data_IF_922910289775
#
_entry.id   IF_922910289775
#
_cell.length_a   1.000
_cell.length_b   1.000
_cell.length_c   1.000
_cell.angle_alpha   90.00
_cell.angle_beta   90.00
_cell.angle_gamma   90.00
#
_symmetry.space_group_name_H-M   'P 1'
#
loop_
_entity.id
_entity.type
_entity.pdbx_description
1 polymer ?
#
# COMPACT_ATOMS: atom_id res chain seq x y z
N UNK A 1 -24.82 -8.41 -28.85
CA UNK A 1 -23.64 -8.11 -28.44
C UNK A 1 -23.38 -6.76 -27.91
N UNK A 2 -23.90 -6.72 -26.27
CA UNK A 2 -24.00 -5.92 -25.65
C UNK A 2 -22.08 -4.74 -25.84
N UNK A 3 -22.24 -3.68 -26.30
CA UNK A 3 -21.03 -3.15 -26.33
C UNK A 3 -20.10 -2.42 -24.86
N UNK A 4 -19.05 -3.59 -24.42
CA UNK A 4 -18.34 -3.40 -23.43
C UNK A 4 -17.64 -1.80 -23.34
N UNK A 5 -18.24 -1.12 -22.22
CA UNK A 5 -18.26 0.29 -22.18
C UNK A 5 -16.88 0.46 -21.01
N UNK A 6 -16.01 0.51 -21.54
CA UNK A 6 -14.55 0.72 -20.94
C UNK A 6 -15.30 1.89 -19.60
N UNK A 7 -15.17 1.79 -18.56
CA UNK A 7 -14.49 3.28 -17.86
C UNK A 7 -13.96 4.00 -18.13
N UNK A 8 -13.76 5.20 -19.25
CA UNK A 8 -12.63 5.64 -19.50
C UNK A 8 -12.21 6.81 -18.30
N UNK A 9 -12.96 7.21 -17.59
CA UNK A 9 -12.65 8.24 -16.54
C UNK A 9 -11.58 7.12 -15.54
N UNK A 10 -12.11 6.06 -15.23
CA UNK A 10 -11.17 5.50 -14.35
C UNK A 10 -10.06 5.02 -14.95
N UNK A 11 -10.27 4.59 -16.29
CA UNK A 11 -8.70 4.27 -16.95
C UNK A 11 -8.12 5.36 -17.43
N UNK A 12 -8.63 6.16 -17.69
CA UNK A 12 -7.75 7.63 -18.07
C UNK A 12 -7.11 8.25 -16.64
N UNK A 13 -8.08 8.23 -15.84
CA UNK A 13 -7.19 8.42 -14.20
C UNK A 13 -6.12 7.72 -13.81
N UNK A 14 -6.01 6.55 -14.40
CA UNK A 14 -5.22 5.27 -13.46
C UNK A 14 -4.04 5.93 -14.57
N UNK A 15 -4.24 6.11 -15.82
CA UNK A 15 -2.70 6.35 -16.91
C UNK A 15 -2.24 7.96 -16.66
N UNK A 16 -3.35 9.05 -16.01
CA UNK A 16 -2.92 10.37 -15.97
C UNK A 16 -1.57 9.71 -14.23
N UNK A 17 -2.37 9.17 -12.95
CA UNK A 17 -1.68 9.07 -12.20
C UNK A 17 0.00 8.24 -12.54
N UNK A 18 -0.30 7.66 -13.26
CA UNK A 18 0.78 6.59 -13.86
C UNK A 18 1.80 7.76 -14.28
N UNK A 19 1.65 8.27 -15.03
CA UNK A 19 2.41 9.48 -15.73
C UNK A 19 2.89 10.48 -14.86
N UNK A 20 2.06 10.96 -14.54
CA UNK A 20 2.44 12.34 -12.99
C UNK A 20 3.37 11.61 -12.27
N UNK A 21 3.07 10.46 -11.92
CA UNK A 21 4.38 9.59 -10.92
C UNK A 21 5.80 9.45 -11.69
N UNK A 22 5.61 9.05 -13.08
CA UNK A 22 6.86 9.08 -13.45
C UNK A 22 7.64 10.39 -13.43
N UNK A 23 6.65 11.53 -13.60
CA UNK A 23 6.91 12.95 -14.08
C UNK A 23 7.98 13.26 -12.56
N UNK A 24 7.04 12.93 -11.67
CA UNK A 24 7.13 13.81 -9.77
C UNK A 24 8.61 12.53 -9.76
N UNK A 25 8.33 11.35 -9.72
CA UNK A 25 9.97 10.47 -9.63
C UNK A 25 11.11 11.27 -10.47
N UNK A 26 11.16 11.61 -11.64
CA UNK A 26 12.08 11.82 -11.93
C UNK A 26 12.30 13.52 -11.36
N UNK A 27 11.48 14.34 -10.67
CA UNK A 27 12.29 15.17 -9.80
C UNK A 27 12.92 14.37 -8.72
N UNK A 28 12.03 13.92 -7.45
CA UNK A 28 12.76 13.24 -6.41
C UNK A 28 13.78 12.33 -6.33
N UNK A 29 14.48 11.64 -7.40
CA UNK A 29 15.22 11.12 -7.78
C UNK A 29 16.76 10.99 -8.05
N UNK A 30 16.80 12.80 -9.11
CA UNK A 30 17.53 12.53 -10.07
C UNK A 30 18.89 12.95 -9.12
N UNK A 31 18.95 13.71 -8.05
CA UNK A 31 19.64 13.84 -7.40
C UNK A 31 20.22 12.87 -6.27
N UNK A 32 19.27 11.84 -5.76
CA UNK A 32 19.31 11.01 -5.59
C UNK A 32 20.80 9.81 -5.99
N UNK A 33 20.00 9.46 -7.36
CA UNK A 33 20.99 8.93 -8.16
C UNK A 33 22.40 9.33 -8.51
N UNK A 34 22.41 10.71 -8.71
CA UNK A 34 23.62 11.04 -8.78
C UNK A 34 24.58 11.65 -6.98
N UNK A 35 23.74 12.24 -6.49
CA UNK A 35 25.19 12.05 -5.00
C UNK A 35 25.03 10.75 -4.17
N UNK A 36 24.11 10.04 -4.45
CA UNK A 36 24.31 8.98 -3.53
C UNK A 36 24.79 7.60 -4.11
N UNK A 37 24.00 7.15 -5.20
CA UNK A 37 24.35 6.01 -6.41
C UNK A 37 25.53 6.23 -6.91
N UNK A 38 26.12 7.68 -7.52
CA UNK A 38 27.03 8.03 -8.63
C UNK A 38 26.42 6.93 -10.24
N UNK A 39 25.12 7.51 -9.96
CA UNK A 39 24.13 7.02 -11.88
C UNK A 39 24.05 7.74 -11.99
N UNK A 40 23.29 7.70 -13.38
CA UNK A 40 22.90 8.70 -14.16
C UNK A 40 21.40 9.36 -13.44
N UNK A 41 21.06 10.63 -13.70
CA UNK A 41 19.76 11.05 -12.71
C UNK A 41 18.46 10.43 -13.43
N UNK A 42 18.94 10.12 -14.38
CA UNK A 42 17.26 9.32 -14.95
C UNK A 42 17.16 7.63 -14.55
N UNK A 43 18.45 7.21 -13.51
CA UNK A 43 18.26 5.49 -13.64
C UNK A 43 17.35 5.20 -13.18
N UNK A 44 16.64 5.92 -11.86
CA UNK A 44 15.36 5.22 -11.25
C UNK A 44 14.17 5.35 -12.06
N UNK A 45 14.07 6.42 -12.87
CA UNK A 45 13.05 6.53 -13.75
C UNK A 45 12.91 5.43 -14.97
N UNK A 46 13.74 5.58 -15.61
CA UNK A 46 14.25 4.14 -16.86
C UNK A 46 13.66 2.87 -15.94
N UNK A 47 13.96 2.51 -14.92
CA UNK A 47 13.60 1.31 -14.32
C UNK A 47 11.98 1.54 -14.15
N UNK A 48 12.07 2.36 -13.89
CA UNK A 48 10.05 2.43 -13.37
C UNK A 48 9.49 2.28 -14.63
N UNK A 49 9.92 2.67 -15.99
CA UNK A 49 9.45 2.84 -17.62
C UNK A 49 8.85 1.68 -17.38
N UNK A 50 10.28 0.51 -16.94
CA UNK A 50 10.05 -0.50 -17.22
C UNK A 50 9.06 -1.29 -16.86
N UNK A 51 9.42 -1.25 -15.67
CA UNK A 51 7.66 -1.88 -14.69
C UNK A 51 6.31 -1.25 -15.12
N UNK A 52 6.36 -0.14 -15.40
CA UNK A 52 4.99 0.54 -15.99
C UNK A 52 4.45 -0.24 -17.16
N UNK A 53 5.44 -0.21 -17.66
CA UNK A 53 4.99 -0.89 -19.18
C UNK A 53 4.66 -2.61 -18.97
N UNK A 54 5.56 -3.44 -18.20
CA UNK A 54 4.96 -4.68 -17.85
C UNK A 54 3.61 -4.46 -17.04
N UNK A 55 3.68 -3.61 -16.04
CA UNK A 55 2.24 -3.38 -15.83
C UNK A 55 1.11 -3.18 -16.33
N UNK A 56 1.32 -2.26 -17.19
CA UNK A 56 0.14 -1.84 -18.12
C UNK A 56 -0.29 -3.32 -18.89
N UNK A 57 0.99 -4.05 -19.38
CA UNK A 57 0.65 -5.51 -19.93
C UNK A 57 -0.49 -6.29 -18.94
N UNK A 58 0.05 -6.14 -17.81
CA UNK A 58 -1.07 -7.10 -16.77
C UNK A 58 -2.26 -6.61 -16.46
N UNK A 59 -1.75 -5.15 -16.43
CA UNK A 59 -3.42 -4.24 -16.19
C UNK A 59 -4.55 -4.33 -17.48
N UNK A 60 -4.29 -4.40 -18.98
CA UNK A 60 -5.02 -4.69 -20.30
C UNK A 60 -4.89 -5.90 -20.49
N UNK A 61 -4.21 -6.93 -19.95
CA UNK A 61 -4.60 -8.34 -19.74
C UNK A 61 -5.98 -9.08 -18.63
N UNK A 62 -5.91 -8.53 -17.46
CA UNK A 62 -6.95 -8.49 -16.65
C UNK A 62 -8.21 -8.25 -17.28
N UNK A 63 -8.08 -6.39 -18.00
CA UNK A 63 -9.33 -5.61 -18.49
C UNK A 63 -9.64 -6.74 -18.94
N UNK A 64 -9.23 -7.23 -19.80
CA UNK A 64 -10.10 -7.82 -21.26
C UNK A 64 -10.33 -9.93 -20.93
N UNK A 65 -9.68 -9.95 -19.58
CA UNK A 65 -10.54 -11.41 -19.39
C UNK A 65 -11.95 -10.74 -18.46
N UNK A 66 -12.98 -11.68 -18.56
CA UNK A 66 -13.81 -11.66 -17.62
C UNK A 66 -13.60 -11.89 -16.48
N UNK A 67 -14.08 -10.96 -15.57
CA UNK A 67 -13.83 -11.48 -14.39
C UNK A 67 -14.59 -12.38 -13.72
N UNK A 68 -15.74 -12.86 -13.94
CA UNK A 68 -16.06 -14.06 -13.97
C UNK A 68 -15.37 -15.39 -14.04
N UNK A 69 -14.45 -15.40 -14.86
CA UNK A 69 -13.61 -16.85 -15.12
C UNK A 69 -12.28 -16.33 -13.71
N UNK A 70 -12.17 -15.50 -12.97
CA UNK A 70 -12.02 -15.12 -11.60
C UNK A 70 -12.00 -16.10 -10.54
N UNK A 71 -13.57 -15.98 -10.63
CA UNK A 71 -14.41 -16.82 -9.63
C UNK A 71 -14.95 -18.30 -9.42
N UNK A 72 -13.41 -19.18 -9.35
CA UNK A 72 -13.24 -20.15 -9.24
C UNK A 72 -12.55 -20.23 -8.18
N UNK A 73 -12.29 -21.55 -7.18
CA UNK A 73 -11.72 -22.28 -6.36
C UNK A 73 -10.16 -21.56 -6.42
N UNK A 74 -9.66 -22.25 -7.62
CA UNK A 74 -8.54 -22.30 -8.39
C UNK A 74 -7.59 -20.59 -8.59
N UNK A 75 -8.47 -19.65 -8.39
CA UNK A 75 -7.86 -18.07 -8.70
C UNK A 75 -7.84 -17.90 -6.93
N UNK A 76 -8.60 -18.04 -6.74
CA UNK A 76 -8.99 -17.64 -5.09
C UNK A 76 -8.18 -18.36 -3.97
N UNK A 77 -7.18 -20.20 -4.24
CA UNK A 77 -6.38 -20.53 -3.12
C UNK A 77 -5.09 -20.36 -3.87
N UNK A 78 -5.24 -20.73 -5.22
CA UNK A 78 -4.01 -20.62 -6.09
C UNK A 78 -3.34 -19.02 -5.63
N UNK A 79 -3.81 -17.88 -5.94
CA UNK A 79 -2.91 -16.89 -5.80
C UNK A 79 -2.62 -16.84 -4.68
N UNK A 80 -3.47 -17.28 -3.01
CA UNK A 80 -3.06 -17.08 -1.86
C UNK A 80 -2.35 -18.42 -1.64
N UNK A 81 -1.84 -19.48 -2.21
CA UNK A 81 -1.02 -20.12 -1.84
C UNK A 81 0.43 -19.81 -2.65
N UNK A 82 0.56 -19.48 -4.12
CA UNK A 82 1.80 -18.35 -4.51
C UNK A 82 2.21 -17.81 -3.78
N UNK A 83 1.11 -16.88 -3.33
CA UNK A 83 2.13 -15.93 -2.29
C UNK A 83 2.55 -16.20 -1.12
N UNK A 84 1.75 -16.89 -0.38
CA UNK A 84 2.56 -18.30 0.86
C UNK A 84 3.36 -18.20 0.79
N UNK A 85 3.80 -19.67 -0.70
CA UNK A 85 5.16 -19.81 -0.62
C UNK A 85 6.28 -19.07 -1.09
N UNK A 86 5.72 -17.64 -2.12
CA UNK A 86 6.80 -16.94 -2.24
C UNK A 86 7.06 -16.06 -0.68
N UNK A 87 6.43 -15.66 -0.07
CA UNK A 87 6.78 -15.14 1.45
C UNK A 87 7.74 -16.38 2.16
N UNK A 88 7.04 -17.57 2.09
CA UNK A 88 8.02 -18.65 2.70
C UNK A 88 9.12 -18.70 2.48
N UNK A 89 9.98 -18.47 0.68
CA UNK A 89 10.81 -18.86 -0.09
C UNK A 89 11.75 -17.60 0.56
N UNK A 90 11.19 -16.28 0.34
CA UNK A 90 11.84 -15.31 0.62
C UNK A 90 12.44 -14.51 2.24
N UNK A 91 11.70 -15.60 2.86
CA UNK A 91 12.24 -15.59 4.64
C UNK A 91 13.60 -15.98 4.63
N UNK A 92 13.69 -17.58 3.69
CA UNK A 92 14.63 -17.88 3.31
C UNK A 92 16.56 -17.86 2.79
N UNK A 93 15.47 -16.79 1.82
CA UNK A 93 16.68 -16.00 0.40
C UNK A 93 16.98 -14.77 1.09
N UNK A 94 16.83 -14.07 1.64
CA UNK A 94 16.87 -12.49 2.09
C UNK A 94 16.61 -12.85 3.95
N UNK A 95 18.00 -13.36 4.53
CA UNK A 95 17.89 -13.32 6.09
C UNK A 95 17.73 -12.26 6.35
N UNK A 96 18.29 -11.15 5.79
CA UNK A 96 18.55 -9.87 6.33
C UNK A 96 17.46 -9.50 6.49
N UNK A 97 16.20 -8.76 5.65
CA UNK A 97 15.47 -8.20 5.76
C UNK A 97 14.21 -9.13 5.59
N UNK A 98 14.15 -10.12 5.02
CA UNK A 98 13.23 -10.71 4.82
C UNK A 98 11.74 -10.52 3.96
N UNK A 99 12.12 -10.11 2.90
CA UNK A 99 11.42 -8.38 2.09
C UNK A 99 11.61 -8.70 0.57
N UNK A 100 12.75 -8.93 0.18
CA UNK A 100 13.12 -8.67 -1.11
C UNK A 100 13.76 -10.04 -1.83
N UNK A 101 13.25 -10.22 -3.22
CA UNK A 101 14.13 -11.35 -4.00
C UNK A 101 14.99 -9.79 -5.25
N UNK A 102 15.92 -10.47 -5.07
CA UNK A 102 17.04 -9.30 -5.68
C UNK A 102 17.35 -9.76 -6.58
N UNK A 103 16.62 -9.37 -7.87
CA UNK A 103 16.88 -9.62 -9.57
C UNK A 103 17.85 -9.06 -10.00
N UNK A 104 19.06 -10.04 -10.44
CA UNK A 104 20.26 -9.12 -11.25
C UNK A 104 20.18 -7.92 -12.49
N UNK A 105 19.80 -7.25 -12.72
CA UNK A 105 19.39 -6.40 -13.70
C UNK A 105 17.91 -5.92 -13.72
N UNK A 106 17.22 -6.43 -13.14
CA UNK A 106 16.05 -6.35 -13.13
C UNK A 106 15.28 -4.83 -12.06
N UNK A 107 15.72 -5.70 -11.01
CA UNK A 107 15.34 -4.71 -9.66
C UNK A 107 15.25 -5.33 -8.59
N UNK A 108 14.23 -4.86 -7.37
CA UNK A 108 13.85 -5.94 -6.35
C UNK A 108 12.37 -6.36 -6.77
N UNK A 109 11.74 -7.64 -6.24
CA UNK A 109 10.33 -8.36 -6.00
C UNK A 109 9.86 -8.44 -4.80
N UNK A 110 8.71 -7.75 -4.37
CA UNK A 110 8.82 -7.81 -3.01
C UNK A 110 7.39 -8.79 -3.25
N UNK A 111 7.00 -9.85 -2.95
CA UNK A 111 6.00 -11.34 -2.78
C UNK A 111 4.58 -10.30 -1.80
N UNK A 112 4.88 -9.83 -0.80
CA UNK A 112 4.03 -9.35 0.09
C UNK A 112 3.35 -8.09 -0.54
N UNK A 113 3.69 -7.22 -1.79
CA UNK A 113 2.77 -6.76 -2.43
C UNK A 113 1.49 -7.45 -2.88
N UNK A 114 1.82 -8.78 -3.65
CA UNK A 114 0.69 -9.50 -4.22
C UNK A 114 0.03 -9.87 -3.10
N UNK A 115 0.21 -10.24 -2.02
CA UNK A 115 -1.05 -10.48 -0.87
C UNK A 115 -1.75 -9.77 -1.24
N UNK A 116 -2.08 -8.34 -1.45
CA UNK A 116 -3.41 -7.16 -1.94
C UNK A 116 -4.15 -8.22 -2.73
N UNK A 117 -3.79 -8.16 -3.80
CA UNK A 117 -4.94 -8.84 -5.04
C UNK A 117 -5.22 -10.28 -4.45
N UNK A 118 -4.12 -11.50 -4.01
CA UNK A 118 -4.19 -12.34 -3.62
C UNK A 118 -5.64 -12.64 -2.74
N UNK A 119 -5.75 -11.56 -1.46
CA UNK A 119 -6.60 -11.95 -0.61
C UNK A 119 -7.37 -10.81 -1.06
N UNK A 120 -8.12 -10.26 -1.73
CA UNK A 120 -9.04 -9.65 -2.29
C UNK A 120 -9.96 -10.87 -3.06
N UNK A 121 -9.03 -10.97 -4.29
CA UNK A 121 -9.49 -12.27 -5.00
C UNK A 121 -10.76 -13.44 -4.03
N UNK A 122 -9.62 -13.88 -3.05
CA UNK A 122 -10.21 -14.42 -1.85
C UNK A 122 -11.24 -14.10 -1.34
N UNK A 123 -11.59 -12.81 -0.77
CA UNK A 123 -12.71 -12.36 0.16
C UNK A 123 -13.43 -12.34 -0.76
N UNK A 124 -13.74 -11.71 -2.37
CA UNK A 124 -14.79 -12.01 -3.43
C UNK A 124 -15.20 -12.93 -3.36
N UNK A 125 -14.02 -14.47 -3.61
CA UNK A 125 -14.72 -15.66 -4.07
C UNK A 125 -15.75 -16.07 -2.55
N UNK A 126 -14.90 -16.14 -1.82
CA UNK A 126 -15.44 -16.36 -0.38
C UNK A 126 -16.74 -16.20 0.18
N UNK A 127 -16.81 -14.86 0.19
CA UNK A 127 -17.96 -13.92 0.99
C UNK A 127 -19.31 -14.14 -0.54
N UNK A 128 -18.76 -14.03 -2.15
CA UNK A 128 -20.32 -14.12 -2.72
C UNK A 128 -20.50 -15.41 -2.88
N UNK A 129 -19.89 -16.42 -2.06
CA UNK A 129 -20.77 -18.12 -2.02
C UNK A 129 -21.52 -18.13 -1.02
N UNK A 130 -20.83 -17.25 0.20
CA UNK A 130 -21.30 -18.22 1.41
C UNK A 130 -21.74 -16.57 2.32
N UNK A 131 -22.77 -15.36 1.52
CA UNK A 131 -23.08 -14.22 1.94
C UNK A 131 -24.07 -14.00 3.47
N UNK A 132 -24.86 -15.19 2.62
CA UNK A 132 -26.16 -15.91 3.30
C UNK A 132 -25.48 -15.91 5.18
N UNK A 133 -24.75 -17.24 5.42
CA UNK A 133 -23.78 -17.38 6.13
C UNK A 133 -22.51 -17.26 6.92
N UNK A 134 -22.53 -15.82 6.69
CA UNK A 134 -20.93 -15.23 7.15
C UNK A 134 -20.97 -15.14 8.27
N UNK A 135 -22.25 -15.14 9.12
CA UNK A 135 -22.46 -14.95 10.80
C UNK A 135 -22.62 -16.26 11.04
N UNK A 136 -22.49 -17.14 10.47
CA UNK A 136 -21.83 -18.84 11.21
C UNK A 136 -20.97 -18.83 11.65
N UNK A 137 -20.19 -19.78 12.12
CA UNK A 137 -19.36 -19.53 13.41
C UNK A 137 -18.37 -20.11 12.41
N UNK A 138 -18.56 -21.29 11.73
CA UNK A 138 -17.48 -22.22 11.32
C UNK A 138 -16.86 -21.79 10.06
N UNK A 139 -18.00 -20.55 9.23
CA UNK A 139 -17.74 -20.10 7.86
C UNK A 139 -16.57 -19.19 8.41
N UNK A 140 -16.93 -18.08 9.61
CA UNK A 140 -16.22 -17.08 9.95
C UNK A 140 -14.80 -17.68 10.59
N UNK A 141 -14.63 -18.62 11.26
CA UNK A 141 -13.34 -19.42 11.39
C UNK A 141 -12.56 -19.68 10.20
N UNK A 142 -13.33 -19.96 9.03
CA UNK A 142 -12.23 -20.93 7.78
C UNK A 142 -11.95 -19.30 7.28
N UNK A 143 -12.71 -18.37 6.61
CA UNK A 143 -12.32 -16.80 6.58
C UNK A 143 -11.37 -16.57 7.35
N UNK A 144 -11.31 -16.60 8.18
CA UNK A 144 -10.46 -15.98 9.44
C UNK A 144 -9.13 -16.60 9.27
N UNK A 145 -8.98 -18.20 9.18
CA UNK A 145 -7.41 -18.43 9.17
C UNK A 145 -6.69 -18.28 7.83
N UNK A 146 -7.37 -18.11 6.71
CA UNK A 146 -6.71 -17.97 5.62
C UNK A 146 -6.25 -16.30 5.45
N UNK A 147 -6.95 -15.28 6.10
CA UNK A 147 -6.95 -13.92 6.61
C UNK A 147 -5.51 -13.68 7.26
N UNK A 148 -5.37 -14.53 8.41
CA UNK A 148 -4.65 -14.51 9.57
C UNK A 148 -3.49 -14.95 9.52
N UNK A 149 -3.42 -16.23 8.44
CA UNK A 149 -1.93 -16.94 7.95
C UNK A 149 -1.65 -16.29 6.71
N UNK A 150 -2.49 -15.60 5.80
CA UNK A 150 -1.60 -14.52 4.93
C UNK A 150 -1.26 -13.22 5.58
N UNK A 151 -1.94 -12.45 6.00
CA UNK A 151 -1.51 -11.48 7.54
C UNK A 151 -0.35 -11.52 8.13
N UNK A 152 -0.49 -12.99 9.08
CA UNK A 152 0.73 -13.10 9.71
C UNK A 152 2.14 -13.89 9.11
N UNK A 153 2.35 -13.87 7.60
CA UNK A 153 3.08 -14.21 7.26
C UNK A 153 3.72 -12.42 6.37
N UNK A 154 3.11 -11.96 6.09
CA UNK A 154 2.76 -10.42 5.63
C UNK A 154 3.82 -9.58 6.90
N UNK A 155 3.32 -10.01 7.95
CA UNK A 155 3.85 -9.30 9.29
C UNK A 155 5.11 -9.46 9.58
N UNK A 156 5.47 -10.97 9.44
CA UNK A 156 7.01 -11.47 9.77
C UNK A 156 7.36 -10.97 8.60
N UNK A 157 7.29 -10.40 7.32
CA UNK A 157 7.91 -10.09 6.48
C UNK A 157 8.02 -7.98 6.55
N UNK A 158 6.66 -7.76 6.75
CA UNK A 158 6.63 -6.64 6.72
C UNK A 158 5.32 -6.20 7.55
N UNK A 159 5.81 -5.66 8.40
CA UNK A 159 4.68 -4.62 9.35
C UNK A 159 3.20 -4.11 8.58
N UNK A 160 4.45 -2.78 7.90
CA UNK A 160 3.77 -1.93 7.41
C UNK A 160 2.59 -2.75 6.19
N UNK A 161 3.08 -3.42 5.10
CA UNK A 161 2.31 -4.00 4.15
C UNK A 161 1.44 -4.38 4.32
N UNK A 162 1.15 -5.60 5.76
CA UNK A 162 0.21 -6.05 6.49
C UNK A 162 -1.08 -4.86 6.73
N UNK A 163 -0.63 -4.12 7.37
CA UNK A 163 -1.82 -3.19 7.63
C UNK A 163 -3.06 -3.02 6.59
N UNK A 164 -2.48 -2.84 5.31
CA UNK A 164 -3.62 -2.68 4.39
C UNK A 164 -4.17 -3.31 3.80
N UNK A 165 -4.07 -5.10 3.54
CA UNK A 165 -5.14 -5.83 3.60
C UNK A 165 -5.98 -6.32 4.88
N UNK A 166 -5.35 -6.41 6.15
CA UNK A 166 -5.80 -6.61 7.19
C UNK A 166 -7.37 -5.29 7.19
N UNK A 167 -7.11 -4.09 7.10
CA UNK A 167 -8.35 -3.05 6.99
C UNK A 167 -9.01 -3.06 5.73
N UNK A 168 -8.20 -3.81 4.91
CA UNK A 168 -9.28 -4.07 3.24
C UNK A 168 -10.09 -5.53 3.75
N UNK A 169 -9.62 -6.39 4.09
CA UNK A 169 -10.38 -7.29 4.71
C UNK A 169 -11.37 -7.04 5.75
N UNK A 170 -11.24 -6.18 6.93
CA UNK A 170 -12.14 -5.60 7.95
C UNK A 170 -13.50 -4.61 7.50
N UNK A 171 -12.93 -3.75 6.82
CA UNK A 171 -14.06 -2.96 5.65
C UNK A 171 -14.89 -3.83 4.48
N UNK A 172 -14.16 -5.24 3.88
CA UNK A 172 -14.91 -6.14 3.04
C UNK A 172 -16.04 -6.81 3.50
N UNK A 173 -15.86 -7.47 4.97
CA UNK A 173 -16.36 -8.15 5.90
C UNK A 173 -17.66 -7.52 6.75
N UNK A 174 -17.35 -6.02 6.75
CA UNK A 174 -18.24 -5.32 7.10
C UNK A 174 -19.63 -4.84 6.33
N UNK A 175 -19.40 -4.97 4.91
CA UNK A 175 -20.24 -4.19 3.86
C UNK A 175 -20.98 -5.64 3.96
N UNK A 176 -20.08 -6.44 3.88
CA UNK A 176 -20.76 -7.84 3.72
C UNK A 176 -21.56 -8.47 4.76
N UNK A 177 -22.09 -8.00 5.59
CA UNK A 177 -22.84 -7.84 6.69
C UNK A 177 -22.57 -8.58 8.04
N UNK A 178 -21.04 -8.85 8.13
CA UNK A 178 -20.49 -9.09 9.42
C UNK A 178 -21.08 -9.00 10.43
N UNK A 179 -21.42 -9.66 11.48
CA UNK A 179 -22.19 -8.59 12.59
C UNK A 179 -21.27 -8.52 13.75
N UNK A 180 -21.33 -6.63 14.53
CA UNK A 180 -20.44 -6.20 15.32
C UNK A 180 -19.59 -6.73 16.27
N UNK A 181 -20.62 -7.97 16.92
CA UNK A 181 -19.78 -8.85 17.88
C UNK A 181 -18.62 -9.68 17.37
N UNK A 182 -18.61 -9.98 16.26
CA UNK A 182 -17.16 -11.24 15.35
C UNK A 182 -16.30 -9.38 14.64
N UNK A 183 -16.81 -8.62 14.11
CA UNK A 183 -16.06 -7.51 14.45
C UNK A 183 -15.02 -6.92 14.96
N UNK A 184 -15.81 -7.06 16.25
CA UNK A 184 -15.48 -6.39 17.99
C UNK A 184 -13.90 -7.39 18.05
N UNK A 185 -14.36 -9.02 17.90
CA UNK A 185 -13.83 -10.18 18.06
C UNK A 185 -12.15 -9.76 17.32
N UNK A 186 -12.70 -10.05 16.07
CA UNK A 186 -11.36 -9.75 15.20
C UNK A 186 -10.50 -8.63 15.21
N UNK A 187 -11.35 -7.59 15.83
CA UNK A 187 -10.36 -6.19 15.74
C UNK A 187 -9.69 -6.39 16.79
N UNK A 188 -9.66 -6.67 18.06
CA UNK A 188 -9.40 -6.83 19.41
C UNK A 188 -8.56 -8.20 19.04
N UNK A 189 -8.42 -8.81 18.33
CA UNK A 189 -7.20 -10.08 17.98
C UNK A 189 -6.56 -9.38 17.43
N UNK A 190 -6.97 -8.30 16.07
CA UNK A 190 -5.43 -7.79 15.39
C UNK A 190 -4.96 -6.53 16.09
N UNK A 191 -5.33 -5.49 16.65
CA UNK A 191 -4.70 -4.96 17.24
C UNK A 191 -3.94 -5.85 18.63
N UNK A 192 -4.25 -6.49 19.54
CA UNK A 192 -3.43 -7.19 19.54
C UNK A 192 -2.38 -7.97 19.20
N UNK A 193 -2.12 -8.73 18.23
CA UNK A 193 -1.71 -8.90 17.23
C UNK A 193 -0.85 -7.47 16.99
N UNK A 194 -1.00 -6.48 16.26
CA UNK A 194 -0.27 -5.48 16.09
C UNK A 194 0.78 -4.73 17.25
N UNK A 195 0.07 -4.70 18.44
CA UNK A 195 0.94 -4.20 19.58
C UNK A 195 1.72 -5.24 20.27
N UNK A 196 1.83 -6.34 19.78
CA UNK A 196 3.23 -7.88 19.76
C UNK A 196 3.86 -7.31 18.85
N UNK A 197 3.73 -7.79 17.64
CA UNK A 197 4.67 -7.32 16.17
C UNK A 197 5.41 -6.01 16.73
N UNK A 198 4.61 -4.53 17.51
CA UNK A 198 4.82 -3.62 17.91
C UNK A 198 6.34 -3.36 18.40
N UNK A 199 5.96 -4.09 19.94
CA UNK A 199 6.97 -4.53 21.31
C UNK A 199 8.03 -5.32 21.02
N UNK A 200 7.57 -6.54 19.57
CA UNK A 200 8.81 -7.44 19.54
C UNK A 200 10.31 -6.56 18.69
N UNK A 201 10.24 -5.69 18.33
CA UNK A 201 10.98 -5.11 17.41
C UNK A 201 11.34 -3.76 18.18
N UNK A 202 12.43 -3.31 18.46
CA UNK A 202 13.11 -2.16 18.84
C UNK A 202 12.82 -0.87 18.27
N UNK A 203 13.52 -0.59 16.99
CA UNK A 203 13.12 -0.02 16.05
C UNK A 203 11.61 0.37 15.50
N UNK A 204 10.48 -0.60 15.39
CA UNK A 204 9.33 -0.30 15.80
C UNK A 204 8.84 0.37 17.03
N UNK A 205 8.46 0.49 17.84
CA UNK A 205 8.61 0.74 18.86
C UNK A 205 9.31 2.33 19.33
N UNK A 206 10.66 2.41 18.44
CA UNK A 206 11.33 3.44 18.67
C UNK A 206 10.29 4.59 17.34
N UNK A 207 9.89 4.45 16.68
CA UNK A 207 9.15 5.00 15.45
C UNK A 207 7.47 5.31 16.06
N UNK A 208 7.25 4.58 16.90
CA UNK A 208 5.68 4.38 17.62
C UNK A 208 5.67 6.14 18.96
N UNK A 209 7.23 5.91 19.71
CA UNK A 209 7.45 6.76 20.65
C UNK A 209 8.16 8.12 19.86
N UNK A 210 8.47 8.21 19.09
CA UNK A 210 9.40 9.41 18.60
C UNK A 210 7.78 10.15 17.85
N UNK A 211 6.93 9.56 17.28
CA UNK A 211 5.53 10.63 17.04
C UNK A 211 5.16 10.16 18.33
N UNK A 212 4.69 9.92 19.42
CA UNK A 212 3.87 10.56 20.59
C UNK A 212 4.89 11.09 21.44
N UNK A 213 5.92 11.15 21.00
CA UNK A 213 7.03 12.04 22.64
C UNK A 213 7.99 11.92 21.85
N UNK A 214 8.61 12.77 20.89
CA UNK A 214 9.64 13.40 20.14
C UNK A 214 11.02 13.79 20.72
N UNK A 215 10.30 14.09 21.78
CA UNK A 215 11.83 14.94 22.76
C UNK A 215 12.06 13.57 23.82
N UNK A 216 11.68 12.59 23.89
CA UNK A 216 11.28 11.42 24.65
C UNK A 216 11.59 11.88 26.33
N UNK A 217 10.92 13.29 25.98
CA UNK A 217 10.52 13.91 28.07
C UNK A 217 9.28 12.61 28.72
N UNK A 218 8.39 12.22 28.07
CA UNK A 218 7.34 11.17 28.78
C UNK A 218 8.02 10.11 28.84
N UNK A 219 8.94 9.46 28.40
CA UNK A 219 9.40 8.39 28.26
C UNK A 219 10.16 8.26 29.52
N UNK A 220 10.89 9.37 29.88
CA UNK A 220 12.08 9.43 31.37
C UNK A 220 11.29 9.24 32.24
N UNK A 221 9.91 10.16 32.25
CA UNK A 221 9.41 9.79 33.65
C UNK A 221 8.85 7.97 33.84
N UNK A 222 8.22 7.60 32.49
CA UNK A 222 7.51 6.59 33.20
C UNK A 222 8.49 4.99 33.16
N UNK A 223 9.83 5.19 32.31
CA UNK A 223 11.12 4.42 32.38
C UNK A 223 12.41 5.37 32.92
N UNK A 224 12.55 5.11 34.40
CA UNK A 224 13.86 5.89 35.16
C UNK A 224 14.96 5.41 35.32
N UNK A 225 14.75 3.82 34.48
CA UNK A 225 15.75 2.64 34.81
C UNK A 225 16.55 2.67 33.44
N UNK A 226 15.58 3.54 32.38
CA UNK A 226 16.44 3.52 31.26
C UNK A 226 16.03 2.30 30.17
N UNK A 227 15.65 1.31 30.34
CA UNK A 227 15.87 0.24 29.53
C UNK A 227 14.76 0.36 28.49
N UNK A 228 14.10 0.14 28.73
CA UNK A 228 12.97 1.22 27.37
C UNK A 228 13.42 1.76 26.45
N UNK A 229 14.37 2.89 26.84
CA UNK A 229 15.77 3.82 26.16
C UNK A 229 16.44 3.11 25.80
N UNK A 230 17.18 2.10 26.46
CA UNK A 230 18.32 1.53 25.81
C UNK A 230 18.17 0.31 24.71
N UNK A 231 16.83 -0.06 25.05
CA UNK A 231 16.13 -1.17 24.08
C UNK A 231 16.03 -0.52 22.35
N UNK A 232 15.80 1.01 22.80
CA UNK A 232 15.41 1.58 21.57
C UNK A 232 16.57 1.77 21.14
N UNK A 233 17.26 2.65 21.45
CA UNK A 233 18.69 3.06 20.92
C UNK A 233 19.84 1.84 20.29
N UNK A 234 19.65 0.54 21.46
CA UNK A 234 20.40 -0.46 20.58
C UNK A 234 19.71 -1.04 19.21
N UNK A 235 18.43 -0.69 18.86
CA UNK A 235 17.66 -0.56 17.48
C UNK A 235 17.65 0.30 16.24
N UNK A 236 17.90 1.20 16.97
CA UNK A 236 17.72 2.39 15.89
C UNK A 236 18.12 3.97 16.26
N UNK A 237 18.92 4.59 15.43
CA UNK A 237 19.51 6.00 16.18
C UNK A 237 18.09 6.46 16.24
N UNK A 238 17.78 7.61 17.30
CA UNK A 238 16.96 8.35 18.02
C UNK A 238 16.42 9.29 17.19
N UNK A 239 17.91 10.19 16.27
CA UNK A 239 17.68 10.74 15.52
C UNK A 239 16.87 10.23 14.02
N UNK A 240 16.94 9.37 13.45
CA UNK A 240 16.38 8.62 12.36
C UNK A 240 14.74 8.22 12.54
N UNK A 241 14.39 8.32 14.22
CA UNK A 241 13.08 7.83 13.63
C UNK A 241 11.96 9.33 13.67
N UNK A 242 12.50 10.28 14.20
CA UNK A 242 12.00 11.24 14.21
C UNK A 242 12.73 12.70 13.07
N UNK A 243 13.53 12.32 12.62
CA UNK A 243 13.92 13.08 11.17
C UNK A 243 13.18 13.11 10.56
N UNK A 244 13.12 11.79 9.83
CA UNK A 244 11.61 11.73 8.36
C UNK A 244 10.97 12.85 8.60
N UNK A 245 9.94 12.08 9.68
CA UNK A 245 8.34 12.76 9.20
C UNK A 245 8.92 14.50 9.88
N UNK A 246 9.68 15.04 10.38
CA UNK A 246 10.19 16.58 10.28
C UNK A 246 10.04 16.79 9.20
N UNK A 247 11.23 16.66 8.46
CA UNK A 247 12.11 16.66 7.02
C UNK A 247 10.49 16.58 5.90
N UNK A 248 9.21 15.47 6.38
CA UNK A 248 8.71 15.41 5.28
C UNK A 248 7.57 16.73 5.27
N UNK A 249 7.40 16.85 6.59
CA UNK A 249 6.50 18.22 7.04
C UNK A 249 7.19 19.62 6.84
N UNK A 250 8.20 19.99 7.04
CA UNK A 250 8.94 20.90 6.37
C UNK A 250 9.00 20.67 4.57
N UNK A 251 9.03 19.91 4.19
CA UNK A 251 8.76 19.82 2.61
C UNK A 251 7.39 19.91 2.47
N UNK A 252 6.51 20.16 2.68
CA UNK A 252 4.92 20.34 2.68
C UNK A 252 4.98 21.24 2.76
N UNK A 253 5.47 21.87 4.20
CA UNK A 253 4.90 23.17 4.76
C UNK A 253 5.67 24.78 3.74
N UNK A 254 6.88 24.54 3.30
CA UNK A 254 7.41 25.31 2.12
C UNK A 254 7.28 25.24 1.04
N UNK A 255 5.97 24.32 0.65
CA UNK A 255 6.06 24.39 -0.87
C UNK A 255 4.58 25.46 -0.95
N UNK A 256 4.01 25.61 0.26
CA UNK A 256 2.53 26.80 0.75
C UNK A 256 1.70 26.14 -0.55
N UNK A 257 1.09 27.16 -1.65
CA UNK A 257 -0.20 26.83 -2.14
C UNK A 257 0.58 26.67 -3.37
N UNK A 258 1.41 27.89 -4.18
CA UNK A 258 1.72 27.54 -5.26
C UNK A 258 3.30 26.81 -5.67
N UNK A 259 3.40 25.62 -4.75
CA UNK A 259 4.92 25.28 -4.94
C UNK A 259 6.25 26.21 -4.84
N UNK A 260 7.04 25.20 -5.13
CA UNK A 260 8.68 25.79 -5.18
C UNK A 260 8.91 25.84 -6.58
N UNK A 261 8.46 25.32 -7.39
CA UNK A 261 8.67 25.04 -9.12
C UNK A 261 9.00 23.41 -9.21
N UNK A 262 8.78 22.76 -10.44
CA UNK A 262 8.83 21.29 -10.81
C UNK A 262 10.97 21.17 -10.50
N UNK A 263 11.51 20.51 -10.19
CA UNK A 263 12.79 20.21 -9.71
C UNK A 263 13.57 20.90 -9.00
N UNK A 264 12.65 21.64 -8.41
CA UNK A 264 13.27 23.10 -7.59
C UNK A 264 13.25 22.70 -5.93
N UNK A 265 12.47 21.98 -5.58
CA UNK A 265 12.16 21.09 -4.19
C UNK A 265 13.99 20.93 -3.29
N UNK A 266 14.00 21.44 -2.34
CA UNK A 266 14.79 21.71 -1.57
C UNK A 266 15.20 19.66 -0.71
N UNK A 267 14.35 19.65 0.11
CA UNK A 267 14.14 18.48 0.75
C UNK A 267 14.57 17.23 0.24
N UNK A 268 14.39 17.38 -1.32
CA UNK A 268 14.76 15.58 -1.87
C UNK A 268 16.79 15.67 -1.89
N UNK A 269 17.17 17.35 -2.33
CA UNK A 269 18.38 16.89 -1.93
C UNK A 269 19.51 16.41 -0.46
N UNK A 270 19.09 15.24 -0.31
CA UNK A 270 19.62 14.22 1.05
C UNK A 270 19.50 14.76 2.23
N UNK A 271 18.02 15.49 2.51
CA UNK A 271 17.37 16.20 3.51
C UNK A 271 16.20 15.17 4.23
N UNK A 272 15.80 15.05 2.85
CA UNK A 272 14.58 14.00 3.20
C UNK A 272 14.83 12.50 2.50
N UNK A 273 15.27 11.37 3.52
CA UNK A 273 15.64 10.02 2.73
C UNK A 273 14.32 9.35 2.40
N UNK A 274 14.65 8.86 1.09
CA UNK A 274 13.55 7.92 1.22
C UNK A 274 12.24 8.52 0.09
N UNK A 275 13.03 9.92 -0.12
CA UNK A 275 11.82 10.99 -1.03
C UNK A 275 11.43 10.17 -1.93
N UNK A 276 11.83 10.18 -3.10
CA UNK A 276 11.30 8.97 -4.13
C UNK A 276 10.37 7.97 -4.17
N UNK A 277 10.36 6.82 -2.44
CA UNK A 277 9.85 6.05 -2.36
C UNK A 277 7.82 6.51 -1.18
N UNK A 278 8.35 6.52 -0.45
CA UNK A 278 7.65 6.45 1.12
C UNK A 278 7.05 7.44 0.82
N UNK A 279 7.84 9.04 0.75
CA UNK A 279 8.01 10.53 0.71
C UNK A 279 7.54 11.05 -0.52
N UNK A 280 7.25 10.70 -1.06
CA UNK A 280 7.38 11.02 -2.49
C UNK A 280 6.50 12.28 -2.40
N UNK A 281 5.21 12.02 -1.87
CA UNK A 281 3.98 13.41 -1.58
C UNK A 281 4.29 14.63 -0.64
N UNK A 282 5.44 13.95 -0.30
CA UNK A 282 5.98 15.14 0.49
C UNK A 282 6.78 16.53 -0.60
N UNK A 283 7.49 15.51 -1.74
CA UNK A 283 7.99 16.72 -2.53
C UNK A 283 7.31 16.50 -3.91
N UNK A 284 5.95 16.23 -3.81
CA UNK A 284 4.83 16.82 -4.69
C UNK A 284 4.32 17.88 -3.86
N UNK A 285 4.48 17.86 -2.58
CA UNK A 285 3.89 19.20 -1.72
C UNK A 285 5.05 20.16 -1.98
N UNK A 286 6.26 20.25 -1.69
CA UNK A 286 7.18 21.02 -2.16
C UNK A 286 7.50 21.82 -2.94
N UNK A 287 7.07 20.72 -4.49
CA UNK A 287 7.51 21.44 -5.74
C UNK A 287 6.28 22.15 -5.98
N UNK A 288 5.12 21.35 -5.87
CA UNK A 288 4.03 21.57 -6.50
C UNK A 288 2.65 22.38 -5.74
N UNK A 289 2.68 22.32 -4.31
CA UNK A 289 2.05 22.80 -3.49
C UNK A 289 0.94 22.61 -3.12
N UNK A 290 -0.32 23.21 -2.72
CA UNK A 290 -1.49 22.99 -2.52
C UNK A 290 -2.16 22.52 -3.78
N UNK A 291 -2.05 22.77 -4.95
CA UNK A 291 -2.36 22.66 -5.97
C UNK A 291 -2.14 20.90 -6.52
N UNK A 292 -0.68 20.20 -6.58
CA UNK A 292 0.12 18.96 -6.95
C UNK A 292 -0.63 18.50 -5.96
N UNK A 293 -0.72 18.76 -4.86
CA UNK A 293 -1.27 17.84 -3.77
C UNK A 293 -2.40 17.34 -3.52
N UNK A 294 -3.60 18.41 -3.88
CA UNK A 294 -5.01 18.54 -4.13
C UNK A 294 -5.31 17.37 -5.18
N UNK A 295 -4.53 17.72 -6.18
CA UNK A 295 -4.55 16.54 -7.80
C UNK A 295 -4.27 15.47 -7.69
N UNK A 296 -3.57 15.05 -6.15
CA UNK A 296 -3.17 13.44 -5.95
C UNK A 296 -4.16 13.23 -5.42
N UNK A 297 -4.84 14.27 -3.98
CA UNK A 297 -5.94 13.40 -3.75
C UNK A 297 -6.90 13.19 -4.56
N UNK A 298 -7.66 14.16 -5.18
CA UNK A 298 -8.47 14.09 -6.48
C UNK A 298 -8.49 12.91 -7.14
N UNK A 299 -7.29 12.54 -8.06
CA UNK A 299 -6.98 11.25 -8.46
C UNK A 299 -7.32 10.04 -7.92
N UNK A 300 -7.10 9.92 -6.60
CA UNK A 300 -7.73 8.87 -5.35
C UNK A 300 -9.17 8.84 -5.13
N UNK A 301 -9.77 9.82 -5.08
CA UNK A 301 -11.47 10.28 -5.08
C UNK A 301 -11.72 9.90 -6.36
N UNK A 302 -11.73 9.77 -7.45
CA UNK A 302 -12.39 9.44 -8.59
C UNK A 302 -12.04 8.33 -8.54
N UNK A 303 -10.81 7.15 -8.03
CA UNK A 303 -10.74 6.29 -8.10
C UNK A 303 -11.87 5.29 -6.89
N UNK A 304 -12.13 6.21 -5.90
CA UNK A 304 -12.87 5.48 -4.34
C UNK A 304 -14.32 6.01 -5.17
N UNK A 305 -14.64 7.38 -5.85
CA UNK A 305 -16.14 7.32 -6.77
C UNK A 305 -16.46 6.43 -8.21
N UNK A 306 -15.77 5.94 -8.59
CA UNK A 306 -15.74 4.91 -9.21
C UNK A 306 -15.92 3.57 -9.00
N UNK A 307 -14.95 3.16 -8.66
CA UNK A 307 -14.81 2.10 -7.65
C UNK A 307 -16.36 1.70 -6.94
N UNK A 308 -16.89 2.23 -6.00
CA UNK A 308 -17.72 2.58 -5.53
C UNK A 308 -19.19 2.44 -6.38
N UNK A 309 -19.21 3.05 -7.38
CA UNK A 309 -19.96 2.97 -8.22
C UNK A 309 -20.06 1.60 -9.04
N UNK A 310 -18.57 0.67 -9.22
CA UNK A 310 -18.72 -0.50 -9.85
C UNK A 310 -19.47 -1.38 -8.80
N UNK A 311 -18.82 -1.63 -7.45
CA UNK A 311 -20.15 -1.52 -6.51
C UNK A 311 -21.06 -2.13 -6.20
N UNK A 312 -21.81 -0.53 -6.58
CA UNK A 312 -23.46 -0.71 -6.32
C UNK A 312 -24.23 -1.34 -7.64
N UNK A 313 -23.29 -0.99 -9.06
CA UNK A 313 -23.86 -1.77 -10.54
C UNK A 313 -23.48 -3.33 -10.27
N UNK A 314 -22.05 -3.84 -9.58
CA UNK A 314 -21.85 -5.39 -10.59
C UNK A 314 -23.07 -6.22 -10.04
N UNK A 315 -23.57 -6.78 -10.89
CA UNK A 315 -24.77 -7.96 -11.21
C UNK A 315 -24.26 -9.17 -10.18
N UNK A 316 -23.38 -9.33 -9.80
CA UNK A 316 -22.98 -10.72 -9.17
C UNK A 316 -22.22 -10.28 -7.97
N UNK A 317 -22.45 -11.11 -6.92
CA UNK A 317 -21.65 -10.88 -5.65
C UNK A 317 -20.28 -10.74 -5.95
N UNK A 318 -19.69 -11.63 -6.28
CA UNK A 318 -18.23 -11.64 -6.85
C UNK A 318 -17.53 -10.43 -7.49
N UNK A 319 -18.36 -9.80 -8.62
CA UNK A 319 -17.77 -8.53 -8.96
C UNK A 319 -17.89 -7.12 -7.80
N UNK A 320 -19.21 -7.07 -6.94
CA UNK A 320 -19.11 -6.41 -5.87
C UNK A 320 -17.81 -6.37 -5.14
N UNK A 321 -17.39 -7.53 -4.50
CA UNK A 321 -16.75 -7.82 -3.41
C UNK A 321 -15.39 -7.86 -4.54
N UNK A 322 -15.11 -8.35 -5.17
CA UNK A 322 -13.99 -7.91 -6.25
C UNK A 322 -13.39 -5.82 -6.19
N UNK A 323 -14.83 -5.44 -6.83
CA UNK A 323 -14.56 -4.37 -7.11
C UNK A 323 -14.26 -2.89 -5.71
N UNK A 324 -14.85 -3.63 -4.18
CA UNK A 324 -15.05 -3.19 -3.34
C UNK A 324 -13.56 -3.38 -2.73
N UNK A 325 -13.53 -4.54 -2.76
CA UNK A 325 -11.65 -4.85 -2.31
C UNK A 325 -10.68 -4.03 -2.82
N UNK A 326 -10.12 -3.97 -4.01
CA UNK A 326 -9.58 -3.38 -4.98
C UNK A 326 -9.84 -1.81 -4.39
N UNK A 327 -10.96 -1.70 -4.81
CA UNK A 327 -10.95 0.29 -4.29
C UNK A 327 -10.46 0.61 -2.83
N UNK A 328 -10.85 0.05 -1.90
CA UNK A 328 -10.41 -0.50 -0.88
C UNK A 328 -8.95 0.14 -0.15
N UNK A 329 -8.47 -1.45 -0.65
CA UNK A 329 -6.96 -1.76 -0.64
C UNK A 329 -6.26 -0.21 -1.36
N UNK A 330 -6.58 0.01 -2.40
CA UNK A 330 -5.77 1.67 -3.17
C UNK A 330 -6.05 2.66 -2.35
N UNK A 331 -7.25 3.09 -2.00
CA UNK A 331 -7.66 4.18 -1.38
C UNK A 331 -6.25 4.10 0.16
N UNK A 332 -6.86 2.82 0.97
CA UNK A 332 -6.69 3.12 2.67
C UNK A 332 -4.78 3.27 2.49
N UNK A 333 -4.50 2.56 1.24
CA UNK A 333 -2.50 2.14 1.27
C UNK A 333 -2.62 3.71 0.91
N UNK A 334 -3.14 5.06 0.12
CA UNK A 334 -3.17 6.05 -0.08
C UNK A 334 -3.12 6.97 1.08
N UNK A 335 -4.21 6.73 1.51
CA UNK A 335 -4.55 7.41 2.49
C UNK A 335 -3.50 7.26 3.84
N UNK A 336 -3.01 6.12 4.38
CA UNK A 336 -1.87 6.02 5.00
C UNK A 336 -0.82 6.59 4.89
N UNK A 337 0.00 6.31 3.54
CA UNK A 337 0.87 7.38 2.87
C UNK A 337 0.52 8.81 3.23
N UNK A 338 -0.32 9.23 2.85
CA UNK A 338 -0.57 10.87 2.83
C UNK A 338 -0.47 10.90 4.53
N UNK A 339 -1.13 10.59 5.47
CA UNK A 339 -1.37 10.65 6.50
C UNK A 339 0.22 10.91 7.13
N UNK A 340 0.78 9.86 7.07
CA UNK A 340 2.34 9.70 7.68
C UNK A 340 3.06 10.53 6.74
N UNK A 341 3.33 11.35 5.84
CA UNK A 341 3.22 12.36 5.11
C UNK A 341 3.06 13.47 5.89
N UNK A 342 1.83 14.00 6.27
CA UNK A 342 1.75 14.95 6.51
C UNK A 342 1.82 15.33 8.06
N UNK A 343 2.12 13.96 9.02
CA UNK A 343 2.47 13.77 10.40
C UNK A 343 0.95 13.20 11.05
N UNK A 344 0.00 12.68 10.47
CA UNK A 344 -1.30 12.47 11.16
C UNK A 344 -0.96 11.26 11.71
N UNK A 345 0.16 10.35 10.98
CA UNK A 345 0.44 9.03 11.80
C UNK A 345 1.68 9.01 11.37
N UNK A 346 2.06 7.63 12.36
CA UNK A 346 3.29 7.40 12.83
C UNK A 346 3.91 6.33 11.37
N UNK A 347 5.42 7.21 11.64
CA UNK A 347 5.84 7.01 10.36
C UNK A 347 6.21 5.44 9.69
N UNK A 348 5.98 4.84 8.79
CA UNK A 348 6.42 3.50 8.19
C UNK A 348 6.02 3.83 6.66
N UNK A 349 7.14 2.81 6.37
CA UNK A 349 7.39 2.98 4.82
C UNK A 349 6.31 2.48 3.95
N UNK A 350 5.46 3.35 3.23
CA UNK A 350 4.75 2.71 2.27
C UNK A 350 4.56 3.28 1.15
N UNK A 351 4.94 2.63 0.08
CA UNK A 351 4.52 3.70 -1.25
C UNK A 351 3.23 4.10 -1.52
N UNK A 352 3.06 5.26 -2.58
CA UNK A 352 1.67 6.01 -2.72
C UNK A 352 1.67 5.07 -3.93
N UNK A 353 0.43 4.35 -3.99
CA UNK A 353 0.36 3.65 -5.44
C UNK A 353 0.55 4.28 -6.81
N UNK A 354 0.30 3.97 -7.82
CA UNK A 354 1.16 4.17 -9.22
C UNK A 354 2.13 5.68 -9.22
N UNK A 355 2.14 6.03 -7.92
CA UNK A 355 3.59 7.45 -8.19
C UNK A 355 4.40 6.86 -7.43
N UNK A 356 4.17 6.21 -6.66
CA UNK A 356 6.08 6.05 -5.66
C UNK A 356 6.81 5.26 -6.35
N UNK A 357 7.99 5.21 -6.52
CA UNK A 357 9.38 4.31 -6.82
C UNK A 357 8.78 3.11 -6.39
N UNK A 358 8.59 1.81 -7.09
CA UNK A 358 8.58 0.55 -6.71
C UNK A 358 7.84 -0.19 -7.84
N UNK A 359 8.30 -1.30 -8.34
CA UNK A 359 8.20 -1.67 -9.71
C UNK A 359 6.83 -2.98 -9.37
N UNK A 360 7.38 -3.89 -8.00
CA UNK A 360 6.38 -5.31 -7.65
C UNK A 360 4.88 -4.17 -7.12
N UNK A 361 4.76 -3.07 -6.06
CA UNK A 361 3.89 -2.04 -5.99
C UNK A 361 2.93 -1.61 -7.16
N UNK A 362 3.49 -0.91 -7.90
CA UNK A 362 2.99 -1.04 -9.08
C UNK A 362 2.44 -2.22 -9.99
N UNK A 363 3.29 -2.85 -10.17
CA UNK A 363 2.53 -4.17 -11.07
C UNK A 363 1.44 -4.93 -10.25
N UNK A 364 1.59 -5.17 -9.02
CA UNK A 364 0.21 -5.36 -7.72
C UNK A 364 -0.77 -4.55 -7.69
N UNK A 365 -0.66 -3.15 -7.45
CA UNK A 365 -1.78 -1.95 -7.79
C UNK A 365 -2.53 -2.09 -9.50
N UNK A 366 -1.75 -2.10 -10.47
CA UNK A 366 -1.87 -2.26 -11.69
C UNK A 366 -2.99 -3.17 -12.43
N UNK A 367 -1.99 -4.47 -11.62
CA UNK A 367 -3.08 -5.91 -12.32
C UNK A 367 -4.70 -5.88 -11.07
N UNK A 368 -4.53 -5.25 -9.98
CA UNK A 368 -5.32 -4.94 -9.09
C UNK A 368 -6.55 -3.99 -9.58
N UNK A 369 -6.09 -2.76 -10.75
CA UNK A 369 -7.20 -1.87 -11.40
C UNK A 369 -7.39 -2.73 -12.56
N UNK A 370 -6.57 -3.58 -13.08
CA UNK A 370 -7.07 -4.35 -14.44
C UNK A 370 -8.42 -5.24 -13.90
N UNK A 371 -8.33 -5.94 -12.75
CA UNK A 371 -9.35 -6.50 -12.07
C UNK A 371 -10.44 -5.58 -12.10
N UNK A 372 -10.04 -4.38 -11.49
CA UNK A 372 -11.61 -3.72 -11.12
C UNK A 372 -12.00 -3.11 -12.77
N UNK A 373 -11.37 -2.45 -13.76
CA UNK A 373 -11.67 -2.61 -15.05
C UNK A 373 -12.44 -3.80 -15.94
N UNK A 374 -12.38 -5.13 -15.13
CA UNK A 374 -12.65 -5.87 -16.31
C UNK A 374 -14.11 -5.94 -15.72
N UNK A 375 -14.47 -5.32 -14.03
CA UNK A 375 -15.82 -5.82 -13.57
C UNK A 375 -16.28 -4.69 -14.45
N UNK A 376 -16.15 -3.37 -14.35
CA UNK A 376 -16.56 -1.92 -15.36
C UNK A 376 -17.02 -2.56 -16.81
N UNK A 377 -16.49 -3.45 -17.30
CA UNK A 377 -16.05 -4.13 -18.84
C UNK A 377 -17.33 -4.82 -18.93
N UNK A 378 -17.80 -5.52 -18.42
CA UNK A 378 -18.63 -6.78 -18.17
C UNK A 378 -20.37 -6.61 -17.45
N UNK A 379 -19.80 -5.60 -16.99
CA UNK A 379 -21.17 -5.23 -16.13
C UNK A 379 -22.13 -4.21 -16.87
N UNK A 380 -22.10 -3.85 -18.76
CA UNK A 380 -22.44 -2.99 -19.28
C UNK A 380 -23.34 -3.60 -20.02
#
# INVERSE_FOLDING_TARGET
MARLRTDWILFLTIVAMVFFGLVMLYSASSAVAELRYHVAPYYFVVRQIGWAFVSFLVLMYFKRMDYRRMNTPAWAFSGLGIVLGLLVIVYFVDPHNHRWFKLPGVGSFQPSEFAKPALILFLAYFIARRSHIINDQRTLKQALVAVLMLGFMVVVADLGTALVPVITAIIVFWIAGLEWKYMLRVGMIAVALIVLAIASRGYRLGRIIAYVDPDYSKIEVIDPGGRLKAYIQSSTSVRDASYQPRQSRIAVGTGGVLGMGLMQGKQKLMFLPDAHTDFIFATVGEELGLWGSTAVILGFLIILWRGARLFMLARDDFGKYLALGVTVSIVVQALINMSVVVGIAPTKGFPLPMISFGGSSLLSTLASLGMLLSVSENEG
#
